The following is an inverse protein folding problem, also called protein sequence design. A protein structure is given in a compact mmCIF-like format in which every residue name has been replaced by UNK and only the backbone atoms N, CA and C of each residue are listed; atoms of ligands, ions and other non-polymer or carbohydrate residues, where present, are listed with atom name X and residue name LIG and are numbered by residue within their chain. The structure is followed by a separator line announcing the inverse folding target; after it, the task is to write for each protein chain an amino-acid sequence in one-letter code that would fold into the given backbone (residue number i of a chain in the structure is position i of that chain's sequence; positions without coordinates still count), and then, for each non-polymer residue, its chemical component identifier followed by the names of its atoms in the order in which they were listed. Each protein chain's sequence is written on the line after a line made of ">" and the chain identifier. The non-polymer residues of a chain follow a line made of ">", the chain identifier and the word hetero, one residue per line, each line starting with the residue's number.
data_IF_518327713219
#
_entry.id   IF_518327713219
#
_cell.length_a   1.000
_cell.length_b   1.000
_cell.length_c   1.000
_cell.angle_alpha   90.00
_cell.angle_beta   90.00
_cell.angle_gamma   90.00
#
_symmetry.space_group_name_H-M   'P 1'
#
loop_
_entity.id
_entity.type
_entity.pdbx_description
1 polymer ?
#
# COMPACT_ATOMS: atom_id res chain seq x y z
N UNK A 1 8.41 -33.04 -9.52
CA UNK A 1 7.63 -32.14 -8.34
C UNK A 1 8.83 -30.99 -7.96
N UNK A 2 9.00 -29.72 -8.38
CA UNK A 2 9.77 -28.68 -8.89
C UNK A 2 8.44 -27.43 -9.15
N UNK A 3 8.57 -26.44 -8.03
CA UNK A 3 7.61 -25.88 -8.11
C UNK A 3 7.24 -24.89 -9.94
N UNK A 4 5.77 -24.80 -9.80
CA UNK A 4 5.28 -23.93 -10.88
C UNK A 4 6.30 -22.96 -10.93
N UNK A 5 6.73 -22.03 -12.12
CA UNK A 5 7.53 -20.64 -12.17
C UNK A 5 5.94 -19.53 -12.59
N UNK A 6 5.51 -19.15 -11.21
CA UNK A 6 4.08 -18.27 -11.45
C UNK A 6 4.85 -17.62 -12.92
N UNK A 7 4.04 -17.28 -14.21
CA UNK A 7 3.74 -16.07 -15.15
C UNK A 7 3.94 -15.06 -14.58
N UNK A 8 5.30 -14.93 -14.30
CA UNK A 8 5.06 -12.55 -13.66
C UNK A 8 5.14 -12.35 -15.26
N UNK A 9 3.92 -12.04 -15.39
CA UNK A 9 3.45 -11.06 -16.34
C UNK A 9 4.39 -9.98 -16.16
N UNK A 10 5.03 -9.17 -16.84
CA UNK A 10 6.03 -8.24 -16.60
C UNK A 10 5.08 -7.30 -16.72
N UNK A 11 5.18 -6.46 -15.28
CA UNK A 11 4.28 -5.28 -14.85
C UNK A 11 5.32 -4.07 -15.57
N UNK A 12 4.69 -3.98 -17.28
CA UNK A 12 5.19 -2.43 -17.57
C UNK A 12 4.59 -1.44 -16.61
N UNK A 13 6.01 -0.68 -16.45
CA UNK A 13 5.89 0.66 -15.78
C UNK A 13 5.89 1.84 -16.44
N UNK A 14 5.04 2.75 -15.77
CA UNK A 14 4.83 4.34 -16.38
C UNK A 14 6.38 5.08 -16.61
N UNK A 15 6.97 5.81 -17.20
CA UNK A 15 7.42 6.71 -17.18
C UNK A 15 7.69 7.20 -15.87
N UNK A 16 6.61 7.97 -15.20
CA UNK A 16 6.27 8.65 -14.08
C UNK A 16 6.20 7.76 -12.71
N UNK A 17 6.05 5.87 -13.53
CA UNK A 17 6.26 5.32 -12.10
C UNK A 17 7.71 4.82 -11.54
N UNK A 18 8.46 5.01 -12.82
CA UNK A 18 10.05 4.31 -13.14
C UNK A 18 10.26 5.74 -11.87
N UNK A 19 10.52 6.87 -12.24
CA UNK A 19 10.90 8.28 -11.64
C UNK A 19 10.35 8.23 -10.09
N UNK A 20 9.89 7.66 -9.82
CA UNK A 20 9.07 7.19 -8.19
C UNK A 20 9.91 6.14 -7.65
N UNK A 21 9.88 5.33 -8.06
CA UNK A 21 11.04 4.24 -7.89
C UNK A 21 12.57 4.55 -7.94
N UNK A 22 13.10 5.27 -8.44
CA UNK A 22 14.65 5.85 -8.75
C UNK A 22 14.47 6.87 -7.21
N UNK A 23 13.39 7.38 -6.64
CA UNK A 23 13.59 8.80 -5.73
C UNK A 23 13.74 7.76 -4.76
N UNK A 24 13.02 6.81 -4.66
CA UNK A 24 13.10 5.85 -3.61
C UNK A 24 14.29 4.95 -3.40
N UNK A 25 14.85 4.27 -4.84
CA UNK A 25 16.17 4.18 -4.68
C UNK A 25 17.04 4.75 -4.14
N UNK A 26 17.35 6.53 -4.38
CA UNK A 26 18.08 7.08 -4.13
C UNK A 26 18.23 7.78 -2.87
N UNK A 27 16.87 7.37 -2.13
CA UNK A 27 16.48 7.99 -1.06
C UNK A 27 16.91 6.76 0.12
N UNK A 28 17.12 5.44 -0.08
CA UNK A 28 17.42 3.75 0.23
C UNK A 28 19.27 4.35 0.30
N UNK A 29 19.54 4.90 -0.66
CA UNK A 29 21.37 4.87 -1.08
C UNK A 29 21.82 6.37 -0.30
N UNK A 30 20.78 6.92 -0.02
CA UNK A 30 21.37 8.22 0.77
C UNK A 30 21.24 7.44 2.62
N UNK A 31 20.52 7.04 2.83
CA UNK A 31 19.92 6.23 3.97
C UNK A 31 21.22 5.46 4.37
N UNK A 32 21.89 4.52 3.48
CA UNK A 32 23.08 3.71 3.49
C UNK A 32 24.22 4.29 3.75
N UNK A 33 24.51 5.51 2.90
CA UNK A 33 25.62 6.45 3.41
C UNK A 33 25.93 6.88 4.83
N UNK A 34 24.48 7.54 5.41
CA UNK A 34 23.87 7.51 6.45
C UNK A 34 24.77 6.73 7.50
N UNK A 35 23.97 5.88 7.16
CA UNK A 35 24.43 4.42 8.47
C UNK A 35 26.28 4.18 8.04
N UNK A 36 26.51 4.27 7.37
CA UNK A 36 27.79 3.95 7.31
C UNK A 36 28.53 4.49 7.30
N UNK A 37 28.60 6.05 7.36
CA UNK A 37 29.54 7.42 7.84
C UNK A 37 29.14 7.93 9.12
N UNK A 38 27.94 7.14 9.96
CA UNK A 38 27.17 7.87 11.35
C UNK A 38 27.77 7.21 12.62
N UNK A 39 28.56 7.52 13.18
CA UNK A 39 28.89 6.97 15.01
C UNK A 39 27.77 7.26 15.55
N UNK A 40 26.71 6.45 16.01
CA UNK A 40 25.80 7.23 17.09
C UNK A 40 26.07 6.76 18.27
N UNK A 41 26.52 7.22 18.93
CA UNK A 41 26.56 7.32 20.45
C UNK A 41 25.49 8.06 21.03
N UNK A 42 25.33 7.34 22.26
CA UNK A 42 23.99 7.28 23.22
C UNK A 42 24.32 8.25 24.25
N UNK A 43 25.87 8.56 24.49
CA UNK A 43 26.33 9.14 25.72
C UNK A 43 26.98 10.08 24.84
N UNK A 44 26.73 10.70 23.98
CA UNK A 44 26.68 12.26 23.48
C UNK A 44 25.64 13.35 24.05
N UNK A 45 25.76 14.46 24.09
CA UNK A 45 24.62 15.28 24.23
C UNK A 45 23.87 15.14 23.81
N UNK A 46 22.46 16.27 24.36
CA UNK A 46 21.02 15.97 23.52
C UNK A 46 21.01 16.37 22.46
N UNK A 47 22.01 17.45 22.42
CA UNK A 47 21.61 17.92 20.78
C UNK A 47 22.29 17.50 19.52
N UNK A 48 23.47 16.45 20.15
CA UNK A 48 24.01 15.95 19.20
C UNK A 48 23.20 14.68 18.72
N UNK A 49 22.64 13.91 19.46
CA UNK A 49 21.04 12.57 19.50
C UNK A 49 20.40 13.70 18.57
N UNK A 50 19.89 14.80 18.95
CA UNK A 50 19.41 15.42 18.39
C UNK A 50 19.44 15.44 16.75
N UNK A 51 20.45 16.14 16.34
CA UNK A 51 20.85 16.19 14.90
C UNK A 51 21.45 15.06 14.44
N UNK A 52 22.04 14.01 14.71
CA UNK A 52 21.90 12.50 14.54
C UNK A 52 20.27 11.74 13.69
N UNK A 53 19.25 12.45 14.69
CA UNK A 53 17.67 12.02 14.26
C UNK A 53 17.63 13.03 13.10
N UNK A 54 17.45 13.68 13.32
CA UNK A 54 16.96 14.19 12.37
C UNK A 54 18.03 14.43 11.29
N UNK A 55 19.24 14.03 10.91
CA UNK A 55 19.27 13.68 9.89
C UNK A 55 18.90 12.62 9.58
N UNK A 56 18.45 11.41 9.68
CA UNK A 56 17.79 10.33 9.82
C UNK A 56 15.90 10.74 9.25
N UNK A 57 15.47 11.95 9.78
CA UNK A 57 14.41 11.98 9.28
C UNK A 57 14.43 12.60 8.45
N UNK A 58 15.24 13.77 7.84
CA UNK A 58 15.39 14.54 6.59
C UNK A 58 15.56 13.14 5.18
N UNK A 59 16.54 12.30 5.46
CA UNK A 59 16.33 11.24 3.90
C UNK A 59 15.50 10.58 4.37
N UNK A 60 14.82 10.18 5.46
CA UNK A 60 13.37 9.04 5.13
C UNK A 60 12.25 9.72 5.06
N UNK A 61 12.46 11.02 5.11
CA UNK A 61 10.91 11.81 5.13
C UNK A 61 9.95 11.23 5.47
N UNK A 62 8.82 10.89 4.36
CA UNK A 62 7.62 10.24 4.76
C UNK A 62 7.58 9.14 4.58
N UNK A 63 8.02 7.96 5.09
CA UNK A 63 8.09 6.82 4.72
C UNK A 63 7.08 6.05 4.48
N UNK A 64 5.70 6.28 5.02
CA UNK A 64 4.53 6.04 4.98
C UNK A 64 4.26 6.16 3.43
N UNK A 65 3.92 7.11 2.75
CA UNK A 65 3.77 7.46 1.41
C UNK A 65 4.62 6.87 0.45
N UNK A 66 6.01 6.72 0.77
CA UNK A 66 6.53 5.44 -0.08
C UNK A 66 5.67 4.19 0.22
N UNK A 67 5.60 3.23 1.51
CA UNK A 67 4.71 2.26 1.59
C UNK A 67 3.44 2.17 0.67
N UNK A 68 2.82 3.10 0.82
CA UNK A 68 1.38 3.38 -0.34
C UNK A 68 1.67 2.91 -1.15
N UNK A 69 3.14 4.12 -1.97
CA UNK A 69 3.08 4.16 -3.14
C UNK A 69 3.52 2.59 -3.95
N UNK A 70 4.30 1.89 -2.78
CA UNK A 70 4.66 0.25 -3.16
C UNK A 70 3.03 -0.14 -3.56
N UNK A 71 2.50 -0.09 -1.96
CA UNK A 71 1.05 -1.16 -2.28
C UNK A 71 0.03 -0.78 -3.64
N UNK A 72 -0.14 0.72 -3.85
CA UNK A 72 -0.36 0.83 -5.50
C UNK A 72 0.09 0.02 -6.58
N UNK A 73 1.08 -0.04 -6.75
CA UNK A 73 2.16 -0.94 -7.94
C UNK A 73 1.99 -2.22 -7.43
N UNK A 74 2.00 -2.83 -6.32
CA UNK A 74 1.57 -4.10 -6.26
C UNK A 74 -0.15 -4.51 -6.57
N UNK A 75 -1.11 -3.22 -6.11
CA UNK A 75 -2.32 -2.92 -6.36
C UNK A 75 -2.61 -3.23 -7.92
N UNK A 76 -1.92 -2.63 -8.85
CA UNK A 76 -1.53 -2.11 -10.08
C UNK A 76 -1.27 -3.80 -10.24
N UNK A 77 -0.38 -4.34 -10.02
CA UNK A 77 -0.13 -5.85 -10.87
C UNK A 77 -1.02 -6.78 -10.53
N UNK A 78 -1.62 -6.51 -9.39
CA UNK A 78 -3.08 -7.66 -8.87
C UNK A 78 -4.33 -7.65 -10.17
N UNK A 79 -3.91 -6.11 -10.08
CA UNK A 79 -5.59 -5.66 -11.12
C UNK A 79 -5.29 -6.02 -12.82
N UNK A 80 -4.16 -5.90 -13.26
CA UNK A 80 -3.65 -6.39 -14.41
C UNK A 80 -3.66 -7.59 -14.72
N UNK A 81 -3.64 -8.33 -13.82
CA UNK A 81 -3.18 -9.90 -14.03
C UNK A 81 -5.28 -10.25 -13.66
N UNK A 82 -6.36 -9.70 -13.51
CA UNK A 82 -7.41 -10.22 -13.15
C UNK A 82 -8.52 -9.68 -14.13
N UNK A 83 -8.35 -8.31 -14.53
CA UNK A 83 -8.76 -7.30 -15.16
C UNK A 83 -8.38 -7.30 -16.37
N UNK A 84 -9.09 -6.63 -17.56
CA UNK A 84 -8.61 -5.97 -18.99
C UNK A 84 -9.10 -4.64 -18.23
N UNK A 85 -7.60 -3.68 -18.75
CA UNK A 85 -8.10 -2.73 -19.08
C UNK A 85 -8.46 -1.70 -20.22
N UNK A 86 -8.36 -0.97 -20.43
CA UNK A 86 -8.63 0.05 -21.51
C UNK A 86 -7.90 0.88 -22.35
N UNK A 87 -6.79 1.48 -20.70
CA UNK A 87 -5.79 1.82 -20.98
C UNK A 87 -4.78 1.65 -20.08
N UNK A 88 -3.23 2.10 -20.19
CA UNK A 88 -2.40 1.84 -18.93
C UNK A 88 -2.80 2.42 -17.51
N UNK A 89 -3.21 1.46 -16.77
CA UNK A 89 -3.19 2.08 -15.05
C UNK A 89 -1.62 2.59 -14.61
N UNK A 90 -1.98 3.92 -14.43
CA UNK A 90 -0.52 4.41 -14.13
C UNK A 90 -1.62 5.12 -12.75
N UNK A 91 -0.76 4.40 -11.32
CA UNK A 91 -0.89 4.53 -10.05
C UNK A 91 0.01 5.65 -9.63
N UNK A 92 0.74 6.80 -10.49
CA UNK A 92 1.56 7.68 -10.07
C UNK A 92 0.26 8.99 -10.26
N UNK A 93 -0.36 9.06 -11.06
CA UNK A 93 -1.58 10.14 -11.42
C UNK A 93 -2.36 10.40 -9.92
N UNK A 94 -2.67 10.18 -9.32
CA UNK A 94 -3.14 10.13 -7.80
C UNK A 94 -2.02 10.78 -6.82
N UNK A 95 -1.73 11.39 -6.07
CA UNK A 95 -1.28 11.89 -5.20
C UNK A 95 -1.41 11.16 -3.74
N UNK A 96 -0.52 10.27 -3.28
CA UNK A 96 -1.02 9.72 -2.17
C UNK A 96 -1.67 10.70 -0.90
N UNK A 97 -2.56 10.43 -0.19
CA UNK A 97 -3.09 11.37 0.83
C UNK A 97 -4.39 12.42 -0.05
N UNK A 98 -4.82 12.34 -1.31
CA UNK A 98 -5.96 12.99 -1.92
C UNK A 98 -6.90 12.52 -1.35
N UNK A 99 -8.19 13.25 -1.55
CA UNK A 99 -9.16 12.68 -1.25
C UNK A 99 -9.73 11.67 -2.41
N UNK A 100 -10.44 10.91 -1.96
CA UNK A 100 -11.54 9.96 -3.22
C UNK A 100 -10.70 8.85 -3.14
N UNK A 101 -11.17 7.87 -4.12
CA UNK A 101 -10.98 6.28 -4.05
C UNK A 101 -9.23 6.21 -4.29
N UNK A 102 -8.41 4.70 -4.04
CA UNK A 102 -7.14 5.15 -4.43
C UNK A 102 -7.13 4.56 -5.68
N UNK A 103 -8.19 3.69 -6.03
CA UNK A 103 -8.39 3.42 -7.27
C UNK A 103 -9.79 3.43 -8.13
N UNK A 104 -10.54 4.22 -9.25
CA UNK A 104 -11.15 3.84 -9.81
C UNK A 104 -11.15 4.12 -11.57
N UNK A 105 -10.83 2.87 -12.00
CA UNK A 105 -11.09 2.52 -12.85
C UNK A 105 -11.80 1.76 -14.19
N UNK A 106 -11.72 2.13 -15.38
CA UNK A 106 -13.02 1.45 -15.88
C UNK A 106 -12.26 0.04 -16.96
N UNK A 107 -12.47 -1.09 -16.92
CA UNK A 107 -12.29 -2.20 -17.52
C UNK A 107 -12.86 -2.06 -19.26
N UNK A 108 -11.90 -2.92 -19.95
CA UNK A 108 -12.19 -2.84 -21.33
C UNK A 108 -14.10 -3.44 -22.15
N UNK A 109 -14.33 -4.13 -20.50
CA UNK A 109 -16.00 -4.54 -20.95
C UNK A 109 -16.83 -3.42 -20.48
N UNK A 110 -16.38 -2.38 -20.24
CA UNK A 110 -17.00 -0.75 -19.56
C UNK A 110 -17.86 -0.92 -18.26
N UNK A 111 -16.67 -1.71 -17.35
CA UNK A 111 -17.09 -2.32 -16.25
C UNK A 111 -16.22 -1.50 -15.24
N UNK A 112 -16.98 -0.50 -14.15
CA UNK A 112 -16.13 0.02 -12.96
C UNK A 112 -15.59 -1.11 -12.04
N UNK A 113 -14.10 -0.19 -11.95
CA UNK A 113 -13.91 -1.49 -10.57
C UNK A 113 -12.75 -0.16 -9.61
N UNK A 114 -13.01 -0.33 -8.49
CA UNK A 114 -12.97 0.70 -7.27
C UNK A 114 -11.72 -0.18 -6.54
N UNK A 115 -10.82 0.40 -5.58
CA UNK A 115 -10.34 -0.17 -4.80
C UNK A 115 -10.11 0.91 -4.20
N UNK A 116 -9.80 1.10 -2.54
CA UNK A 116 -9.22 0.95 -1.20
C UNK A 116 -7.80 0.33 -0.90
N UNK A 117 -6.61 0.66 -0.73
CA UNK A 117 -5.63 0.59 -0.15
C UNK A 117 -5.27 0.81 1.71
N UNK A 118 -4.81 0.15 2.18
CA UNK A 118 -4.86 -0.24 3.57
C UNK A 118 -3.05 -0.38 4.15
N UNK A 119 -2.37 0.15 4.46
CA UNK A 119 -0.88 -0.32 4.79
C UNK A 119 -0.99 -0.16 6.30
N UNK A 120 -2.16 -0.14 6.96
CA UNK A 120 -2.17 -0.33 8.29
C UNK A 120 -1.36 -1.62 9.02
N UNK A 121 -0.61 -0.97 9.89
CA UNK A 121 -0.55 -1.82 10.78
C UNK A 121 -0.93 -2.38 12.17
N UNK A 122 -1.47 -3.00 12.85
CA UNK A 122 -2.38 -3.25 13.92
C UNK A 122 -1.60 -3.41 15.08
N UNK A 123 -2.04 -2.65 15.99
CA UNK A 123 -0.97 -2.47 17.57
C UNK A 123 -0.59 -3.75 18.15
N UNK A 124 0.66 -3.87 18.52
CA UNK A 124 1.13 -5.50 18.50
C UNK A 124 0.85 -6.25 19.36
N UNK A 125 -0.08 -5.56 20.25
CA UNK A 125 -0.75 -6.74 21.51
C UNK A 125 -2.08 -7.07 21.50
N UNK A 126 -2.72 -6.49 20.16
CA UNK A 126 -4.21 -6.80 20.10
C UNK A 126 -4.87 -7.18 18.63
N UNK A 127 -5.78 -8.22 19.04
CA UNK A 127 -6.52 -9.01 18.15
C UNK A 127 -7.20 -7.94 17.48
N UNK A 128 -7.13 -6.93 17.06
CA UNK A 128 -8.40 -5.97 16.68
C UNK A 128 -7.31 -4.30 16.45
N UNK A 129 -8.13 -3.99 15.55
CA UNK A 129 -8.03 -2.68 15.07
C UNK A 129 -7.87 -2.05 16.10
N UNK A 130 -7.47 -0.49 16.66
CA UNK A 130 -7.51 0.81 17.18
C UNK A 130 -8.25 1.32 17.00
N UNK A 131 -9.26 2.11 18.15
CA UNK A 131 -10.27 3.04 17.53
C UNK A 131 -10.38 3.79 16.32
N UNK A 132 -9.24 4.78 16.11
CA UNK A 132 -9.29 5.35 14.89
C UNK A 132 -8.91 4.73 13.61
N UNK A 133 -8.30 3.12 13.30
CA UNK A 133 -8.34 2.10 12.66
C UNK A 133 -9.46 1.86 12.28
N UNK A 134 -10.44 1.41 13.22
CA UNK A 134 -12.00 0.66 13.06
C UNK A 134 -12.61 1.81 12.08
N UNK A 135 -12.42 2.96 12.86
CA UNK A 135 -13.19 3.96 11.97
C UNK A 135 -13.19 4.70 11.09
N UNK A 136 -11.68 4.29 10.60
CA UNK A 136 -11.62 4.39 9.10
C UNK A 136 -11.66 3.36 8.17
N UNK A 137 -11.49 2.09 8.56
CA UNK A 137 -11.40 0.94 7.69
C UNK A 137 -13.47 1.23 7.25
N UNK A 138 -14.35 1.17 8.38
CA UNK A 138 -15.79 1.39 8.52
C UNK A 138 -16.03 2.43 7.30
N UNK A 139 -15.54 3.71 7.11
CA UNK A 139 -15.41 4.49 6.05
C UNK A 139 -15.29 4.07 4.59
N UNK A 140 -14.45 2.96 4.79
CA UNK A 140 -13.69 2.62 3.50
C UNK A 140 -15.09 1.90 2.93
N UNK A 141 -14.97 1.11 4.05
CA UNK A 141 -16.52 -0.13 3.63
C UNK A 141 -17.27 0.38 3.20
N UNK A 142 -18.07 1.27 3.97
CA UNK A 142 -19.28 2.42 3.18
C UNK A 142 -19.34 2.96 1.73
N UNK A 143 -17.70 3.34 1.90
CA UNK A 143 -17.51 4.26 0.80
C UNK A 143 -17.76 3.20 -0.51
N UNK A 144 -17.04 2.00 -0.24
CA UNK A 144 -17.31 0.96 -1.60
C UNK A 144 -18.39 0.10 -1.55
N UNK A 145 -18.88 0.19 -0.43
CA UNK A 145 -20.63 -0.41 -0.60
C UNK A 145 -21.73 0.09 -1.19
N UNK A 146 -21.59 1.49 -0.91
CA UNK A 146 -22.89 2.24 -1.56
C UNK A 146 -22.11 2.70 -3.20
N UNK A 147 -20.98 2.46 -3.50
CA UNK A 147 -20.55 2.88 -5.05
C UNK A 147 -21.27 1.67 -5.68
N UNK A 148 -21.51 2.10 -7.02
CA UNK A 148 -22.06 1.16 -7.96
C UNK A 148 -21.19 0.33 -8.58
N UNK A 149 -20.12 0.35 -8.66
CA UNK A 149 -19.12 -0.32 -9.07
C UNK A 149 -19.58 -1.76 -9.07
N UNK A 150 -18.81 -2.99 -10.41
CA UNK A 150 -19.00 -4.02 -10.30
C UNK A 150 -17.92 -4.41 -9.68
N UNK A 151 -16.79 -4.66 -9.97
CA UNK A 151 -15.76 -4.61 -8.96
C UNK A 151 -14.94 -3.33 -7.91
N UNK A 152 -14.96 -4.30 -6.63
CA UNK A 152 -15.11 -3.42 -5.72
C UNK A 152 -13.81 -3.98 -4.91
N UNK A 153 -12.66 -3.41 -4.31
CA UNK A 153 -11.42 -3.79 -3.83
C UNK A 153 -11.23 -3.34 -2.62
N UNK A 154 -10.85 -3.90 -1.28
CA UNK A 154 -10.29 -4.00 -0.42
C UNK A 154 -8.86 -4.37 -0.07
N UNK A 155 -7.28 -3.29 -0.90
CA UNK A 155 -6.44 -4.30 -0.56
C UNK A 155 -5.60 -3.43 0.73
N UNK A 156 -5.19 -4.73 1.17
CA UNK A 156 -4.46 -4.79 2.67
C UNK A 156 -3.17 -5.42 2.13
N UNK A 157 -1.83 -4.61 2.97
CA UNK A 157 -0.68 -5.15 2.96
C UNK A 157 0.08 -6.05 4.14
N UNK A 158 -0.95 -6.52 5.11
CA UNK A 158 -0.32 -6.96 6.42
C UNK A 158 -0.93 -8.34 6.55
N UNK A 159 -0.61 -9.25 6.46
CA UNK A 159 -1.63 -10.12 7.26
C UNK A 159 -1.85 -10.56 8.27
N UNK A 160 -1.67 -9.71 9.44
CA UNK A 160 -2.52 -9.38 10.43
C UNK A 160 -3.65 -8.44 10.47
N UNK A 161 -3.68 -7.88 9.70
CA UNK A 161 -4.77 -6.93 9.07
C UNK A 161 -5.96 -7.68 8.45
N UNK A 162 -5.41 -8.38 7.67
CA UNK A 162 -5.80 -9.34 6.64
C UNK A 162 -6.74 -10.48 7.19
N UNK A 163 -6.07 -11.16 8.54
CA UNK A 163 -6.81 -11.87 9.62
C UNK A 163 -7.75 -11.84 10.30
N UNK A 164 -7.69 -10.46 10.93
CA UNK A 164 -8.41 -9.31 11.61
C UNK A 164 -9.56 -9.34 10.64
N UNK A 165 -9.61 -8.94 9.56
CA UNK A 165 -10.96 -8.57 8.94
C UNK A 165 -11.08 -9.50 8.40
N UNK A 166 -10.94 -10.94 8.13
CA UNK A 166 -11.63 -12.38 7.57
C UNK A 166 -11.80 -12.63 8.85
N UNK A 167 -12.14 -12.04 10.35
CA UNK A 167 -12.34 -13.04 11.17
C UNK A 167 -13.57 -11.97 11.85
N UNK A 168 -13.33 -10.78 11.49
CA UNK A 168 -13.82 -9.73 12.71
C UNK A 168 -15.21 -9.18 11.51
N UNK A 169 -14.83 -8.71 10.36
CA UNK A 169 -15.69 -7.83 9.79
C UNK A 169 -16.08 -8.37 7.94
N UNK A 170 -15.97 -9.43 8.50
CA UNK A 170 -16.68 -10.35 7.01
C UNK A 170 -18.04 -10.14 6.61
N UNK A 171 -19.15 -9.95 7.54
CA UNK A 171 -20.29 -9.65 7.54
C UNK A 171 -20.43 -8.13 6.66
N UNK A 172 -19.28 -7.12 7.50
CA UNK A 172 -18.99 -5.77 6.96
C UNK A 172 -18.40 -6.04 5.30
N UNK A 173 -18.09 -6.66 5.14
CA UNK A 173 -17.52 -6.42 4.14
C UNK A 173 -18.48 -7.62 2.75
N UNK A 174 -19.37 -7.78 3.00
CA UNK A 174 -20.00 -8.72 1.98
C UNK A 174 -20.56 -7.58 0.68
N UNK A 175 -19.97 -8.25 -0.77
CA UNK A 175 -19.96 -7.24 -1.94
C UNK A 175 -18.67 -6.66 -2.23
N UNK A 176 -17.62 -6.76 -0.96
CA UNK A 176 -16.11 -6.34 -1.47
C UNK A 176 -15.30 -7.26 -1.40
N UNK A 177 -14.47 -7.61 -2.33
CA UNK A 177 -13.26 -8.38 -2.54
C UNK A 177 -12.03 -8.37 -1.88
N UNK A 178 -11.76 -8.47 -1.01
CA UNK A 178 -10.73 -8.05 0.45
C UNK A 178 -9.13 -8.91 -0.33
N UNK A 179 -8.25 -8.24 -0.30
CA UNK A 179 -6.77 -8.86 -0.98
C UNK A 179 -5.86 -8.38 -0.07
N UNK A 180 -4.92 -9.77 0.53
CA UNK A 180 -3.20 -9.29 1.10
C UNK A 180 -2.73 -9.79 -0.22
N UNK A 181 -2.00 -7.95 -0.54
CA UNK A 181 -1.39 -7.86 -1.84
C UNK A 181 -0.04 -8.57 -1.36
N UNK A 182 0.57 -9.40 -1.19
CA UNK A 182 1.94 -9.87 -1.03
C UNK A 182 1.99 -11.08 -1.46
N UNK A 183 0.47 -11.78 -0.86
CA UNK A 183 0.31 -13.64 -1.40
C UNK A 183 -0.74 -13.94 -2.68
N UNK A 184 -1.61 -12.30 -2.46
CA UNK A 184 -2.50 -12.24 -3.85
C UNK A 184 -3.95 -13.46 -3.12
N UNK A 185 -3.87 -13.69 -1.92
CA UNK A 185 -4.61 -14.47 -1.00
C UNK A 185 -6.41 -13.41 -1.01
N UNK A 186 -7.25 -13.53 -1.20
CA UNK A 186 -8.59 -12.92 -0.98
C UNK A 186 -9.51 -13.68 -0.13
N UNK A 187 -10.32 -12.93 0.42
CA UNK A 187 -12.00 -13.55 0.65
C UNK A 187 -13.05 -12.86 0.38
#
# INVERSE_FOLDING_TARGET
>A
MGEEVKNKVPMELTQEEIKMLEKLKDKFLKLNNLLKNSEYNIYNDLYEQYTYLNEFKKVLGNLNNDLSYIACLMTKQYLLKKHNFSHDLDVSIKKQGTSGLDLDETTLENERCIAEIKTIFPYQNKNNFGANQKKAFRNDFKKLKENDAKYKYLFVVEEKSFNILKKKYISELTGITTVLLPSGQLF
#
